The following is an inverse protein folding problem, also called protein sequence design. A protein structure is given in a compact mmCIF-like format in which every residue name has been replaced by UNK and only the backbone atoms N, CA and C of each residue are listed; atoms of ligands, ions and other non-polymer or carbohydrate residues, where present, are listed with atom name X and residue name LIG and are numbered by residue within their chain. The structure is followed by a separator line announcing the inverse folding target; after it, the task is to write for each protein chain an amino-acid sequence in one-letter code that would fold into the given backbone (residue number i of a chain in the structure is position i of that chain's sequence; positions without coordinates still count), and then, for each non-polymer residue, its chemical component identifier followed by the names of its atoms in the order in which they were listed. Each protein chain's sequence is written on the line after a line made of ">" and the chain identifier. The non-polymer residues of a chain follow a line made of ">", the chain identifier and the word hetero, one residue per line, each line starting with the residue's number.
data_IF_339794136241
#
_entry.id   IF_339794136241
#
_cell.length_a   1.000
_cell.length_b   1.000
_cell.length_c   1.000
_cell.angle_alpha   90.00
_cell.angle_beta   90.00
_cell.angle_gamma   90.00
#
_symmetry.space_group_name_H-M   'P 1'
#
loop_
_entity.id
_entity.type
_entity.pdbx_description
1 polymer ?
#
# COMPACT_ATOMS: atom_id res chain seq x y z
N UNK A 1 -19.00 -21.76 -50.76
CA UNK A 1 -19.61 -20.59 -49.90
C UNK A 1 -19.66 -21.11 -48.80
N UNK A 2 -18.51 -20.86 -48.02
CA UNK A 2 -18.36 -21.12 -46.30
C UNK A 2 -17.09 -20.50 -46.00
N UNK A 3 -17.01 -18.74 -45.94
CA UNK A 3 -16.17 -18.45 -45.06
C UNK A 3 -16.20 -18.38 -43.44
N UNK A 4 -14.61 -19.38 -43.12
CA UNK A 4 -14.34 -19.16 -41.89
C UNK A 4 -14.00 -17.71 -41.44
N UNK A 5 -14.39 -17.25 -40.42
CA UNK A 5 -13.47 -16.05 -39.96
C UNK A 5 -13.37 -16.39 -38.74
N UNK A 6 -11.37 -16.02 -38.86
CA UNK A 6 -10.52 -16.26 -38.00
C UNK A 6 -10.16 -15.15 -36.75
N UNK A 7 -11.03 -15.20 -35.82
CA UNK A 7 -10.81 -14.28 -34.83
C UNK A 7 -9.25 -14.36 -34.07
N UNK A 8 -8.28 -13.38 -34.53
CA UNK A 8 -7.33 -13.09 -33.69
C UNK A 8 -7.09 -12.33 -32.62
N UNK A 9 -6.92 -13.72 -31.73
CA UNK A 9 -6.95 -12.76 -30.26
C UNK A 9 -5.69 -12.17 -30.09
N UNK A 10 -5.76 -11.08 -29.84
CA UNK A 10 -4.75 -10.02 -29.15
C UNK A 10 -4.45 -10.41 -28.33
N UNK A 11 -3.33 -11.38 -27.25
CA UNK A 11 -2.63 -10.97 -26.17
C UNK A 11 -1.78 -9.80 -26.20
N UNK A 12 -2.50 -8.99 -25.35
CA UNK A 12 -1.40 -7.77 -24.69
C UNK A 12 -0.46 -8.58 -23.89
N UNK A 13 0.36 -8.95 -23.83
CA UNK A 13 1.53 -9.64 -23.42
C UNK A 13 2.31 -8.08 -22.36
N UNK A 14 1.24 -7.29 -21.29
CA UNK A 14 2.18 -6.29 -20.84
C UNK A 14 2.84 -7.24 -19.37
N UNK A 15 4.28 -7.44 -20.25
CA UNK A 15 5.45 -7.76 -19.31
C UNK A 15 5.36 -6.43 -18.37
N UNK A 16 5.66 -6.78 -16.88
CA UNK A 16 5.95 -6.10 -15.63
C UNK A 16 7.41 -5.59 -15.81
N UNK A 17 7.52 -4.56 -15.75
CA UNK A 17 9.10 -3.65 -16.27
C UNK A 17 9.52 -4.59 -15.29
N UNK A 18 11.05 -5.73 -16.00
CA UNK A 18 11.84 -6.50 -15.56
C UNK A 18 13.28 -5.51 -14.60
N UNK A 19 12.89 -4.77 -13.83
CA UNK A 19 14.27 -3.96 -13.02
C UNK A 19 15.19 -5.11 -12.97
N UNK A 20 15.87 -5.40 -13.84
CA UNK A 20 17.06 -6.68 -14.27
C UNK A 20 18.65 -5.73 -13.61
N UNK A 21 18.73 -5.57 -12.50
CA UNK A 21 19.98 -5.41 -11.41
C UNK A 21 20.10 -6.11 -10.16
N UNK A 22 20.60 -7.31 -11.07
CA UNK A 22 21.58 -8.13 -9.92
C UNK A 22 22.12 -7.65 -9.21
N UNK A 23 21.81 -6.85 -7.85
CA UNK A 23 22.63 -6.61 -6.99
C UNK A 23 22.79 -7.63 -6.14
N UNK A 24 23.70 -8.51 -5.34
CA UNK A 24 23.61 -9.63 -4.33
C UNK A 24 22.43 -9.71 -4.07
N UNK A 25 21.65 -10.44 -3.54
CA UNK A 25 20.33 -10.40 -2.93
C UNK A 25 20.26 -11.08 -1.62
N UNK A 26 21.22 -10.22 -0.75
CA UNK A 26 21.49 -10.75 1.21
C UNK A 26 20.40 -11.86 1.43
N UNK A 27 20.85 -12.16 1.76
CA UNK A 27 19.97 -13.63 2.57
C UNK A 27 18.49 -12.98 3.57
N UNK A 28 19.12 -11.52 3.93
CA UNK A 28 17.63 -11.05 4.25
C UNK A 28 16.44 -10.95 3.45
N UNK A 29 16.88 -10.10 2.37
CA UNK A 29 16.06 -9.94 1.04
C UNK A 29 15.08 -10.87 0.76
N UNK A 30 15.96 -12.15 0.34
CA UNK A 30 15.36 -13.66 -0.12
C UNK A 30 14.29 -13.81 0.92
N UNK A 31 14.46 -14.38 2.50
CA UNK A 31 13.58 -14.15 3.30
C UNK A 31 12.23 -13.26 3.65
N UNK A 32 12.13 -12.63 2.96
CA UNK A 32 11.07 -11.39 2.66
C UNK A 32 10.28 -11.71 1.76
N UNK A 33 10.61 -12.36 0.77
CA UNK A 33 9.72 -13.01 -0.99
C UNK A 33 9.40 -11.73 -1.84
N UNK A 34 9.71 -11.75 -2.93
CA UNK A 34 9.84 -11.20 -3.86
C UNK A 34 8.79 -9.95 -4.20
N UNK A 35 7.72 -10.82 -3.65
CA UNK A 35 6.05 -9.58 -3.91
C UNK A 35 6.19 -8.53 -3.00
N UNK A 36 6.79 -8.71 -1.25
CA UNK A 36 6.57 -7.66 -0.42
C UNK A 36 8.10 -6.91 -0.78
N UNK A 37 9.73 -7.56 -1.65
CA UNK A 37 10.41 -6.61 -1.83
C UNK A 37 9.87 -5.35 -2.81
N UNK A 38 9.11 -6.17 -4.09
CA UNK A 38 8.83 -5.27 -5.15
C UNK A 38 7.96 -4.06 -4.24
N UNK A 39 7.08 -4.33 -3.67
CA UNK A 39 5.90 -3.15 -2.86
C UNK A 39 7.10 -2.36 -2.23
N UNK A 40 7.62 -2.22 -1.25
CA UNK A 40 8.88 -1.81 -0.45
C UNK A 40 9.78 -0.64 -1.14
N UNK A 41 10.67 -1.80 -2.54
CA UNK A 41 11.03 -0.85 -3.46
C UNK A 41 9.91 0.43 -4.46
N UNK A 42 8.94 -0.34 -4.94
CA UNK A 42 8.07 1.31 -5.63
C UNK A 42 7.66 2.10 -4.54
N UNK A 43 7.39 1.92 -3.37
CA UNK A 43 7.25 2.63 -2.19
C UNK A 43 8.81 3.50 -1.74
N UNK A 44 9.89 3.44 -2.61
CA UNK A 44 11.00 4.29 -2.83
C UNK A 44 11.77 3.98 -1.55
N UNK A 45 11.95 2.23 -0.95
CA UNK A 45 13.14 2.16 0.47
C UNK A 45 13.99 1.62 -0.32
N UNK A 46 14.69 2.36 0.00
CA UNK A 46 16.44 1.94 -0.06
C UNK A 46 16.47 0.04 0.10
N UNK A 47 17.52 -0.40 -0.20
CA UNK A 47 17.36 -1.91 0.17
C UNK A 47 17.96 -2.02 1.33
N UNK A 48 18.87 -0.77 1.88
CA UNK A 48 19.60 -0.32 3.27
C UNK A 48 18.26 -0.55 4.39
N UNK A 49 17.27 0.22 4.12
CA UNK A 49 16.20 0.48 5.01
C UNK A 49 15.46 -1.05 5.04
N UNK A 50 14.94 -1.70 3.81
CA UNK A 50 14.52 -3.28 4.25
C UNK A 50 15.19 -4.06 5.01
N UNK A 51 16.12 -4.02 4.65
CA UNK A 51 17.10 -5.00 5.31
C UNK A 51 17.19 -4.18 6.76
N UNK A 52 17.16 -3.46 7.20
CA UNK A 52 16.86 -2.91 8.92
C UNK A 52 15.95 -3.05 8.91
N UNK A 53 14.43 -3.03 8.75
CA UNK A 53 13.26 -3.33 8.87
C UNK A 53 12.93 -4.57 8.92
N UNK A 54 13.74 -5.64 7.96
CA UNK A 54 13.70 -7.19 8.15
C UNK A 54 14.17 -7.41 9.33
N UNK A 55 15.48 -7.29 10.02
CA UNK A 55 16.44 -7.45 11.00
C UNK A 55 15.63 -6.98 12.23
N UNK A 56 14.49 -5.83 12.35
CA UNK A 56 13.75 -5.68 13.36
C UNK A 56 12.67 -6.35 13.35
N UNK A 57 12.00 -6.59 12.63
CA UNK A 57 11.40 -7.67 12.57
C UNK A 57 11.52 -9.31 12.95
N UNK A 58 12.90 -9.50 12.53
CA UNK A 58 13.37 -10.98 13.47
C UNK A 58 13.86 -10.45 14.84
N UNK A 59 14.41 -9.43 15.59
CA UNK A 59 14.45 -9.41 17.01
C UNK A 59 13.35 -9.14 17.71
N UNK A 60 12.07 -8.32 17.34
CA UNK A 60 11.00 -8.33 17.35
C UNK A 60 10.38 -9.57 17.91
N UNK A 61 9.99 -10.43 16.90
CA UNK A 61 9.76 -11.99 16.94
C UNK A 61 10.24 -13.30 18.07
N UNK A 62 11.64 -12.38 18.09
CA UNK A 62 12.46 -13.06 19.09
C UNK A 62 12.17 -12.89 20.81
N UNK A 63 11.98 -11.95 20.88
CA UNK A 63 11.38 -11.43 22.28
C UNK A 63 10.70 -12.54 22.89
N UNK A 64 9.59 -12.67 21.70
CA UNK A 64 8.19 -13.10 22.24
C UNK A 64 8.57 -15.06 22.86
N UNK A 65 10.07 -15.57 21.93
CA UNK A 65 10.51 -16.92 21.96
C UNK A 65 11.27 -16.87 23.31
N UNK A 66 11.93 -16.08 23.95
CA UNK A 66 12.78 -15.32 24.65
C UNK A 66 11.39 -15.16 26.40
N UNK A 67 10.37 -14.65 25.86
CA UNK A 67 9.15 -14.82 26.64
C UNK A 67 9.19 -15.88 27.30
N UNK A 68 8.50 -16.99 26.31
CA UNK A 68 8.11 -18.51 25.85
C UNK A 68 8.75 -19.33 26.86
N UNK A 69 10.58 -18.69 26.86
CA UNK A 69 11.79 -19.87 27.89
C UNK A 69 11.65 -19.36 29.24
N UNK A 70 11.43 -18.01 29.38
CA UNK A 70 11.54 -17.42 30.79
C UNK A 70 9.99 -17.99 31.02
N UNK A 71 8.81 -18.03 30.58
CA UNK A 71 7.68 -19.26 31.19
C UNK A 71 7.70 -20.17 31.76
N UNK A 72 8.45 -21.05 30.42
CA UNK A 72 8.93 -22.52 30.87
C UNK A 72 10.40 -22.82 32.27
N UNK A 73 10.99 -21.80 32.00
CA UNK A 73 12.02 -22.33 33.57
C UNK A 73 10.71 -21.37 34.58
N UNK A 74 10.11 -20.98 34.89
CA UNK A 74 9.24 -20.30 36.09
C UNK A 74 8.04 -21.19 36.06
N UNK A 75 7.30 -21.18 35.55
CA UNK A 75 5.70 -22.14 35.97
C UNK A 75 5.93 -23.60 35.93
N UNK A 76 6.97 -24.12 36.35
CA UNK A 76 7.38 -25.67 36.40
C UNK A 76 7.32 -26.89 35.11
N UNK A 77 8.06 -25.86 33.80
CA UNK A 77 8.94 -26.58 32.90
C UNK A 77 7.84 -27.47 31.95
N UNK A 78 6.66 -26.51 31.81
CA UNK A 78 5.82 -27.44 31.13
C UNK A 78 6.16 -27.42 29.44
N UNK A 79 6.44 -28.19 28.68
CA UNK A 79 6.75 -28.15 27.36
C UNK A 79 5.82 -27.30 26.36
N UNK A 80 4.43 -27.00 27.04
CA UNK A 80 3.41 -26.27 26.39
C UNK A 80 3.85 -24.54 26.10
N UNK A 81 4.67 -23.94 26.94
CA UNK A 81 5.08 -22.95 27.22
C UNK A 81 6.32 -22.13 26.24
N UNK A 82 6.79 -23.01 25.75
CA UNK A 82 7.87 -22.65 25.05
C UNK A 82 7.24 -23.44 23.63
N UNK A 83 6.74 -24.42 23.13
CA UNK A 83 5.43 -24.27 22.02
C UNK A 83 4.34 -22.99 21.78
N UNK A 84 4.12 -22.70 22.70
CA UNK A 84 3.29 -21.11 22.59
C UNK A 84 4.17 -19.96 22.49
N UNK A 85 5.09 -20.10 22.92
CA UNK A 85 5.94 -18.79 22.77
C UNK A 85 6.75 -18.90 21.30
N UNK A 86 7.19 -19.99 20.99
CA UNK A 86 7.24 -20.22 19.06
C UNK A 86 6.44 -19.39 18.36
N UNK A 87 5.38 -20.56 18.32
CA UNK A 87 3.69 -20.35 17.34
C UNK A 87 3.27 -18.77 17.50
N UNK A 88 3.38 -18.43 18.72
CA UNK A 88 3.38 -16.59 18.68
C UNK A 88 4.47 -16.22 18.31
N UNK A 89 5.33 -16.20 18.45
CA UNK A 89 6.62 -15.59 17.48
C UNK A 89 6.48 -15.48 15.74
N UNK A 90 6.27 -17.06 15.37
CA UNK A 90 6.16 -17.42 14.31
C UNK A 90 4.50 -16.00 13.79
N UNK A 91 3.92 -16.34 14.13
CA UNK A 91 2.41 -15.53 14.22
C UNK A 91 2.79 -14.23 14.10
N UNK A 92 3.09 -13.61 14.65
CA UNK A 92 3.77 -12.43 14.73
C UNK A 92 4.80 -11.91 13.65
N UNK A 93 5.41 -12.54 13.37
CA UNK A 93 6.39 -12.68 12.16
C UNK A 93 5.77 -12.55 10.98
N UNK A 94 4.39 -13.03 10.39
CA UNK A 94 3.72 -13.42 9.29
C UNK A 94 2.51 -12.40 9.80
N UNK A 95 2.13 -12.12 10.70
CA UNK A 95 1.51 -10.73 10.87
C UNK A 95 1.86 -9.36 10.28
N UNK A 96 3.27 -9.49 10.44
CA UNK A 96 4.19 -8.08 10.16
C UNK A 96 4.49 -8.01 8.56
N UNK A 97 4.83 -9.04 8.12
CA UNK A 97 4.70 -9.28 6.29
C UNK A 97 3.11 -8.59 5.94
N UNK A 98 2.37 -9.24 6.56
CA UNK A 98 1.00 -8.87 5.38
C UNK A 98 0.63 -7.37 6.09
N UNK A 99 1.35 -6.68 7.37
CA UNK A 99 0.79 -5.38 7.55
C UNK A 99 1.57 -4.65 5.88
N UNK A 100 2.74 -5.32 5.30
CA UNK A 100 2.93 -4.26 4.07
C UNK A 100 2.19 -3.84 2.98
N UNK A 101 1.37 -5.12 3.00
CA UNK A 101 0.18 -4.91 2.14
C UNK A 101 -0.68 -3.98 2.53
N UNK A 102 -1.09 -3.67 3.73
CA UNK A 102 -1.75 -2.61 4.20
C UNK A 102 -1.40 -0.93 4.06
N UNK A 103 -0.55 -0.64 4.38
CA UNK A 103 0.73 0.39 4.03
C UNK A 103 0.85 0.42 2.84
N UNK A 104 1.11 -0.35 1.68
CA UNK A 104 1.39 -0.43 0.21
C UNK A 104 0.12 0.02 0.13
N UNK A 105 -1.11 -0.74 -0.11
CA UNK A 105 -2.54 0.15 -0.84
C UNK A 105 -3.09 1.30 -0.28
N UNK A 106 -2.89 1.52 1.03
CA UNK A 106 -2.61 2.93 1.81
C UNK A 106 -1.20 3.90 1.39
N UNK A 107 -0.60 3.80 0.92
CA UNK A 107 0.01 4.86 0.02
C UNK A 107 0.01 4.69 -1.36
N UNK A 108 -0.59 3.75 -2.41
CA UNK A 108 -1.13 3.85 -3.58
C UNK A 108 -2.01 4.58 -3.35
N UNK A 109 -3.19 4.40 -2.56
CA UNK A 109 -4.02 5.43 -2.40
C UNK A 109 -3.72 6.85 -2.22
N UNK A 110 -3.40 7.11 -1.57
CA UNK A 110 -2.64 8.45 -0.94
C UNK A 110 -2.00 8.71 -2.44
N UNK A 111 -1.33 8.27 -3.27
CA UNK A 111 -0.89 8.37 -4.64
C UNK A 111 -2.13 8.90 -5.56
N UNK A 112 -3.24 7.68 -5.82
CA UNK A 112 -4.39 8.11 -6.31
C UNK A 112 -5.53 9.14 -6.33
N UNK A 113 -4.84 9.54 -4.95
CA UNK A 113 -5.67 10.58 -4.47
C UNK A 113 -5.14 12.13 -4.79
N UNK A 114 -3.72 12.13 -4.75
CA UNK A 114 -3.10 13.26 -5.02
C UNK A 114 -3.37 13.20 -6.62
N UNK A 115 -3.36 12.19 -7.40
CA UNK A 115 -3.99 12.24 -9.23
C UNK A 115 -5.40 12.75 -9.18
N UNK A 116 -5.85 12.48 -8.55
CA UNK A 116 -7.50 12.97 -8.47
C UNK A 116 -7.61 14.43 -8.17
N UNK A 117 -6.76 14.84 -7.26
CA UNK A 117 -6.73 16.39 -7.35
C UNK A 117 -6.33 17.05 -8.49
N UNK A 118 -4.92 16.63 -9.20
CA UNK A 118 -4.40 16.95 -10.23
C UNK A 118 -5.69 16.70 -11.15
N UNK A 119 -6.62 16.03 -11.79
CA UNK A 119 -7.40 16.00 -12.77
C UNK A 119 -8.72 16.76 -12.26
N UNK A 120 -9.31 16.86 -11.36
CA UNK A 120 -10.59 17.86 -10.91
C UNK A 120 -9.45 19.68 -11.28
N UNK A 121 -8.53 19.53 -10.98
CA UNK A 121 -7.65 21.13 -11.47
C UNK A 121 -7.93 21.51 -12.55
N UNK A 122 -7.14 19.87 -13.50
CA UNK A 122 -7.31 20.04 -14.98
C UNK A 122 -8.21 20.28 -15.65
N UNK A 123 -9.40 19.61 -15.13
CA UNK A 123 -10.52 19.79 -16.01
C UNK A 123 -11.28 20.97 -16.63
N UNK A 124 -11.49 22.19 -15.62
CA UNK A 124 -11.59 23.10 -15.92
C UNK A 124 -10.98 23.85 -16.71
N UNK A 125 -9.48 23.92 -16.95
CA UNK A 125 -8.78 24.17 -17.72
C UNK A 125 -8.34 23.87 -18.96
N UNK A 126 -9.46 22.43 -19.17
CA UNK A 126 -9.61 21.91 -20.74
C UNK A 126 -10.66 22.47 -20.98
N UNK A 127 -11.68 22.54 -20.35
CA UNK A 127 -13.21 23.41 -20.90
C UNK A 127 -12.77 24.31 -21.49
N UNK A 128 -12.04 26.02 -20.48
CA UNK A 128 -11.80 27.22 -21.12
C UNK A 128 -11.05 27.16 -22.30
N UNK A 129 -10.51 26.14 -22.83
CA UNK A 129 -9.81 26.39 -23.79
C UNK A 129 -10.26 25.33 -25.07
N UNK A 130 -11.35 25.95 -25.68
CA UNK A 130 -12.24 24.65 -26.67
C UNK A 130 -11.57 24.35 -28.06
N UNK A 131 -9.75 24.55 -28.00
CA UNK A 131 -9.29 24.53 -29.11
C UNK A 131 -7.40 24.81 -28.86
N UNK A 132 -7.47 23.37 -28.65
CA UNK A 132 -6.12 22.83 -28.17
C UNK A 132 -5.36 23.44 -27.87
N UNK A 133 -5.41 24.82 -26.82
CA UNK A 133 -4.74 25.88 -26.62
C UNK A 133 -3.23 25.69 -25.66
N UNK A 134 -2.20 25.14 -25.58
CA UNK A 134 -1.30 25.57 -24.63
C UNK A 134 -1.08 24.67 -23.47
N UNK A 135 -1.66 23.25 -23.52
CA UNK A 135 -1.61 22.33 -22.30
C UNK A 135 -0.20 22.88 -21.72
N UNK A 136 0.68 23.06 -21.93
CA UNK A 136 2.02 23.66 -21.13
C UNK A 136 1.85 24.35 -20.19
N UNK A 137 1.23 25.42 -20.86
CA UNK A 137 0.66 27.00 -19.68
C UNK A 137 -0.15 26.29 -18.80
N UNK A 138 -0.96 25.33 -19.24
CA UNK A 138 -2.30 24.79 -18.55
C UNK A 138 -1.88 24.24 -17.12
N UNK A 139 -0.73 23.27 -17.45
CA UNK A 139 0.10 22.66 -16.48
C UNK A 139 0.63 23.34 -15.62
N UNK A 140 1.74 24.74 -16.22
CA UNK A 140 2.25 25.26 -15.53
C UNK A 140 1.38 26.18 -14.74
N UNK A 141 0.21 26.04 -14.86
CA UNK A 141 -0.81 26.63 -13.66
C UNK A 141 -0.84 25.97 -12.67
N UNK A 142 -1.05 24.80 -13.03
CA UNK A 142 -1.34 23.50 -12.31
C UNK A 142 -0.02 23.40 -10.93
N UNK A 143 0.84 22.91 -11.76
CA UNK A 143 2.43 23.20 -10.91
C UNK A 143 2.14 24.00 -9.83
N UNK A 144 2.29 25.04 -9.90
CA UNK A 144 2.13 26.17 -8.95
C UNK A 144 1.00 25.77 -7.58
N UNK A 145 -0.42 25.01 -7.99
CA UNK A 145 -1.76 24.70 -7.29
C UNK A 145 -1.26 22.91 -6.02
N UNK A 146 -0.09 22.40 -6.73
CA UNK A 146 -0.05 21.26 -6.17
C UNK A 146 0.85 21.37 -4.80
N UNK A 147 0.17 20.74 -3.77
CA UNK A 147 0.73 20.25 -2.47
C UNK A 147 1.82 19.79 -2.25
N UNK A 148 2.70 19.02 -2.75
CA UNK A 148 3.71 18.51 -2.70
C UNK A 148 4.68 18.03 -3.90
N UNK A 149 5.82 18.77 -3.32
CA UNK A 149 7.23 19.19 -4.50
C UNK A 149 7.63 17.69 -5.35
N UNK A 150 7.52 16.77 -4.85
CA UNK A 150 7.18 15.28 -5.62
C UNK A 150 6.97 15.45 -6.83
N UNK A 151 5.21 15.39 -6.57
CA UNK A 151 4.48 15.83 -7.86
C UNK A 151 4.65 17.04 -8.62
N UNK A 152 5.11 18.27 -8.33
CA UNK A 152 5.42 19.02 -8.94
C UNK A 152 6.70 18.79 -9.85
N UNK A 153 7.60 17.98 -9.67
CA UNK A 153 8.85 17.46 -10.38
C UNK A 153 8.29 17.01 -11.58
N UNK A 154 7.82 15.40 -10.77
CA UNK A 154 7.04 14.36 -11.80
C UNK A 154 6.00 15.62 -12.91
N UNK A 155 5.03 16.59 -12.55
CA UNK A 155 4.33 17.01 -13.87
C UNK A 155 5.71 18.40 -14.38
N UNK A 156 6.59 18.59 -14.06
CA UNK A 156 7.51 19.73 -14.46
C UNK A 156 8.49 18.55 -15.57
N UNK A 157 8.76 17.40 -15.26
CA UNK A 157 8.96 16.39 -16.06
C UNK A 157 8.33 16.09 -16.73
N UNK A 158 6.81 16.02 -17.08
CA UNK A 158 6.12 15.86 -17.95
C UNK A 158 6.03 17.15 -19.21
N UNK A 159 5.96 18.24 -18.40
CA UNK A 159 6.25 19.38 -19.68
C UNK A 159 7.30 19.48 -20.05
N UNK A 160 8.61 19.04 -19.95
CA UNK A 160 10.21 18.85 -20.05
C UNK A 160 9.64 17.25 -21.20
N UNK A 161 9.43 16.71 -21.08
CA UNK A 161 9.16 15.50 -22.32
C UNK A 161 7.75 15.46 -23.11
N UNK A 162 7.17 16.11 -22.93
CA UNK A 162 6.17 16.64 -24.12
C UNK A 162 6.56 17.84 -25.01
N UNK A 163 7.72 18.53 -24.34
CA UNK A 163 8.55 19.53 -25.21
C UNK A 163 9.39 19.24 -25.91
N UNK A 164 9.67 17.90 -25.41
CA UNK A 164 11.24 17.24 -26.10
C UNK A 164 10.33 16.07 -27.24
N UNK A 165 9.39 15.47 -26.85
CA UNK A 165 8.80 14.54 -27.66
C UNK A 165 7.39 14.46 -27.49
N UNK A 166 7.01 15.48 -28.47
CA UNK A 166 5.90 16.18 -28.88
C UNK A 166 5.06 14.92 -29.22
N UNK A 167 5.38 14.46 -29.74
CA UNK A 167 4.49 13.16 -30.44
C UNK A 167 4.30 11.81 -29.76
N UNK A 168 4.91 11.67 -29.02
CA UNK A 168 5.02 10.23 -27.72
C UNK A 168 4.20 10.60 -27.15
N UNK A 169 3.00 9.79 -26.08
CA UNK A 169 2.29 9.36 -25.19
C UNK A 169 2.83 9.02 -24.25
N UNK A 170 4.12 8.42 -24.58
CA UNK A 170 4.51 7.98 -22.98
C UNK A 170 5.40 8.80 -21.96
N UNK A 171 5.26 10.55 -21.89
CA UNK A 171 5.70 11.17 -20.98
C UNK A 171 3.95 11.09 -20.41
N UNK A 172 3.06 10.94 -20.90
CA UNK A 172 1.85 11.11 -20.21
C UNK A 172 1.28 9.87 -19.50
N UNK A 173 1.95 8.59 -19.90
CA UNK A 173 1.57 7.58 -19.20
C UNK A 173 2.71 7.15 -18.01
N UNK A 174 4.10 7.67 -18.57
CA UNK A 174 4.81 7.49 -17.21
C UNK A 174 4.39 8.11 -16.24
N UNK A 175 4.09 9.50 -16.45
CA UNK A 175 3.24 10.68 -15.39
C UNK A 175 2.29 9.99 -14.98
N UNK A 176 1.19 9.10 -15.50
CA UNK A 176 0.55 8.67 -14.70
C UNK A 176 1.01 7.44 -13.86
N UNK A 177 1.93 6.77 -14.34
CA UNK A 177 2.18 5.34 -13.59
C UNK A 177 2.64 5.98 -12.44
N UNK A 178 4.10 6.84 -12.36
CA UNK A 178 4.42 7.32 -11.19
C UNK A 178 3.43 8.44 -10.52
N UNK A 179 2.49 8.94 -10.65
CA UNK A 179 1.61 9.76 -9.74
C UNK A 179 0.77 8.98 -9.09
N UNK A 180 0.06 7.49 -10.05
CA UNK A 180 -1.14 6.92 -9.50
C UNK A 180 -0.60 5.35 -9.69
N UNK A 181 -0.69 5.41 -11.00
CA UNK A 181 -0.41 3.94 -11.06
C UNK A 181 -1.34 2.89 -11.18
N UNK A 182 -2.78 3.52 -11.59
CA UNK A 182 -3.70 3.25 -11.94
C UNK A 182 -4.24 2.82 -13.36
N UNK A 183 -5.06 2.03 -13.85
CA UNK A 183 -5.53 1.96 -15.48
C UNK A 183 -5.68 3.28 -15.97
N UNK A 184 -7.04 3.42 -14.60
CA UNK A 184 -7.79 4.68 -15.03
C UNK A 184 -7.00 5.83 -15.48
N UNK A 185 -5.92 6.39 -14.37
CA UNK A 185 -4.99 7.36 -14.73
C UNK A 185 -3.87 7.33 -15.77
N UNK A 186 -3.99 5.85 -15.95
CA UNK A 186 -3.38 6.34 -17.85
C UNK A 186 -4.02 6.48 -18.29
N UNK A 187 -5.60 6.02 -18.68
CA UNK A 187 -6.59 6.10 -19.28
C UNK A 187 -6.70 7.95 -19.84
N UNK A 188 -6.87 8.48 -18.45
CA UNK A 188 -6.78 9.76 -18.76
C UNK A 188 -6.06 10.61 -19.01
N UNK A 189 -4.71 10.35 -18.76
CA UNK A 189 -3.58 11.14 -19.50
C UNK A 189 -3.44 10.49 -20.97
N UNK A 190 -3.68 9.36 -21.11
CA UNK A 190 -3.89 9.33 -22.78
C UNK A 190 -4.97 10.03 -23.49
N UNK A 191 -5.90 10.24 -22.73
CA UNK A 191 -6.83 11.14 -23.32
C UNK A 191 -6.77 12.56 -23.41
N UNK A 192 -6.11 13.07 -22.39
CA UNK A 192 -5.38 14.38 -22.37
C UNK A 192 -4.49 14.24 -23.84
N UNK A 193 -3.90 13.82 -23.73
CA UNK A 193 -2.52 13.53 -25.14
C UNK A 193 -3.78 13.76 -26.25
N UNK A 194 -4.72 13.18 -26.29
CA UNK A 194 -5.39 12.82 -27.39
C UNK A 194 -6.31 14.01 -27.82
N UNK A 195 -6.59 14.53 -26.80
CA UNK A 195 -7.63 16.09 -26.71
C UNK A 195 -6.26 17.25 -27.25
N UNK A 196 -5.03 17.11 -26.88
CA UNK A 196 -4.20 17.88 -27.16
C UNK A 196 -3.89 18.13 -28.67
N UNK A 197 -3.87 16.72 -29.38
CA UNK A 197 -4.12 16.28 -30.79
C UNK A 197 -5.21 16.83 -31.19
N UNK A 198 -6.11 17.31 -31.17
CA UNK A 198 -7.53 17.68 -30.98
C UNK A 198 -8.35 16.25 -31.75
N UNK A 199 -8.48 15.09 -31.33
CA UNK A 199 -8.36 14.06 -31.49
C UNK A 199 -9.39 13.60 -29.97
N UNK A 200 -9.74 13.58 -29.50
CA UNK A 200 -10.56 13.67 -28.05
C UNK A 200 -11.64 14.72 -28.28
N UNK A 201 -13.15 14.38 -27.46
CA UNK A 201 -13.70 15.01 -26.86
C UNK A 201 -14.05 15.62 -25.40
N UNK A 202 -13.90 16.48 -24.84
CA UNK A 202 -13.77 16.87 -23.34
C UNK A 202 -14.74 16.06 -22.10
N UNK A 203 -15.98 15.49 -23.10
CA UNK A 203 -16.84 14.87 -22.30
C UNK A 203 -16.12 13.54 -21.53
N UNK A 204 -15.64 12.50 -22.02
CA UNK A 204 -14.85 11.69 -22.13
C UNK A 204 -13.81 11.72 -20.79
N UNK A 205 -13.58 12.81 -20.70
CA UNK A 205 -12.44 13.51 -19.40
C UNK A 205 -13.33 13.66 -18.44
N UNK A 206 -14.68 14.14 -18.44
CA UNK A 206 -15.63 13.86 -17.40
C UNK A 206 -15.98 12.90 -17.12
N UNK A 207 -16.15 11.93 -18.01
CA UNK A 207 -16.85 10.30 -17.26
C UNK A 207 -15.41 9.53 -16.65
N UNK A 208 -14.53 9.82 -17.24
CA UNK A 208 -13.36 9.31 -16.41
C UNK A 208 -12.95 9.85 -15.46
N UNK A 209 -13.02 11.03 -14.96
CA UNK A 209 -12.89 11.82 -13.38
C UNK A 209 -14.18 11.01 -12.17
N UNK A 210 -15.19 11.41 -12.83
CA UNK A 210 -16.36 10.86 -12.81
C UNK A 210 -16.23 9.17 -11.95
N UNK A 211 -15.74 8.59 -12.92
CA UNK A 211 -15.59 7.12 -12.42
C UNK A 211 -14.43 7.00 -11.54
N UNK A 212 -12.95 7.46 -11.65
CA UNK A 212 -12.31 7.45 -10.63
C UNK A 212 -12.41 8.20 -9.59
N UNK A 213 -13.56 9.17 -9.54
CA UNK A 213 -13.62 9.47 -8.17
C UNK A 213 -14.61 8.15 -7.38
N UNK A 214 -15.68 8.14 -7.76
CA UNK A 214 -16.03 6.95 -7.61
C UNK A 214 -15.38 5.42 -7.29
N UNK A 215 -14.63 5.17 -7.79
CA UNK A 215 -13.56 3.97 -7.44
C UNK A 215 -12.66 4.50 -6.35
N UNK A 216 -12.45 5.86 -6.35
CA UNK A 216 -11.55 6.49 -5.03
C UNK A 216 -12.77 6.51 -3.70
N UNK A 217 -13.75 6.62 -3.79
CA UNK A 217 -14.71 6.71 -2.54
C UNK A 217 -15.00 5.58 -2.28
N UNK A 218 -15.07 4.56 -3.62
CA UNK A 218 -15.39 3.05 -2.77
C UNK A 218 -13.52 2.70 -1.74
N UNK A 219 -12.85 2.89 -2.40
CA UNK A 219 -11.42 2.46 -1.72
C UNK A 219 -11.31 3.45 -0.07
N UNK A 220 -11.68 4.48 -0.24
CA UNK A 220 -11.82 5.33 1.23
C UNK A 220 -12.72 4.77 2.33
N UNK A 221 -14.06 3.85 1.71
CA UNK A 221 -14.74 3.14 2.69
C UNK A 221 -14.26 1.95 3.04
N UNK A 222 -13.94 1.26 2.39
CA UNK A 222 -12.74 0.19 2.52
C UNK A 222 -11.87 0.50 3.51
N UNK A 223 -10.88 1.81 3.35
CA UNK A 223 -10.35 1.87 4.39
C UNK A 223 -10.82 2.40 5.56
N UNK A 224 -11.68 3.09 6.03
CA UNK A 224 -12.54 3.65 6.61
C UNK A 224 -13.09 2.52 7.59
N UNK A 225 -13.76 1.29 6.84
CA UNK A 225 -13.87 0.17 8.05
C UNK A 225 -12.93 -0.60 8.45
N UNK A 226 -11.67 -0.49 7.49
CA UNK A 226 -10.91 -1.36 8.35
C UNK A 226 -9.81 -0.26 9.76
N UNK A 227 -10.08 0.65 9.10
CA UNK A 227 -9.35 1.80 10.32
C UNK A 227 -10.39 1.67 11.77
N UNK A 228 -11.80 1.57 10.95
CA UNK A 228 -12.83 1.57 12.05
C UNK A 228 -12.89 0.33 13.02
N UNK A 229 -12.55 -0.59 12.32
CA UNK A 229 -12.44 -1.96 13.02
C UNK A 229 -11.61 -1.71 13.73
N UNK A 230 -10.58 -1.48 14.06
CA UNK A 230 -9.01 -1.19 14.65
C UNK A 230 -9.81 -0.75 16.24
N UNK A 231 -10.28 0.67 16.09
CA UNK A 231 -11.30 1.48 17.03
C UNK A 231 -11.95 0.52 18.14
N UNK A 232 -13.03 0.07 17.11
CA UNK A 232 -14.01 -1.19 17.87
C UNK A 232 -13.39 -2.17 18.61
N UNK A 233 -11.96 -2.33 18.68
CA UNK A 233 -11.24 -3.03 19.61
C UNK A 233 -10.83 -2.61 21.00
N UNK A 234 -10.76 -1.44 20.79
CA UNK A 234 -10.44 -0.43 21.87
C UNK A 234 -10.93 -1.05 23.23
N UNK A 235 -11.84 -0.66 23.51
CA UNK A 235 -12.71 -1.01 24.69
C UNK A 235 -12.50 -2.17 25.01
N UNK A 236 -12.03 -3.34 24.16
CA UNK A 236 -12.29 -5.15 24.50
C UNK A 236 -11.07 -5.30 24.94
N UNK A 237 -9.77 -4.34 24.54
CA UNK A 237 -8.49 -4.32 25.13
C UNK A 237 -8.24 -3.53 26.51
N UNK A 238 -8.81 -2.78 27.03
CA UNK A 238 -9.09 -2.31 27.94
C UNK A 238 -9.76 -3.22 29.05
N UNK A 239 -10.85 -3.93 28.36
CA UNK A 239 -11.62 -4.70 29.23
C UNK A 239 -10.55 -6.34 29.64
N UNK A 240 -10.16 -6.61 28.78
CA UNK A 240 -8.71 -7.45 28.50
C UNK A 240 -8.03 -7.42 29.50
N UNK A 241 -7.12 -6.33 29.69
CA UNK A 241 -6.32 -6.04 30.52
C UNK A 241 -6.77 -5.82 31.84
N UNK A 242 -8.13 -5.41 32.26
CA UNK A 242 -8.40 -5.33 33.48
C UNK A 242 -8.61 -6.86 34.34
N UNK A 243 -9.23 -7.81 33.02
CA UNK A 243 -9.63 -9.01 33.75
C UNK A 243 -8.64 -9.64 33.95
N UNK A 244 -7.47 -9.24 33.38
CA UNK A 244 -5.74 -10.20 33.68
C UNK A 244 -5.63 -9.83 35.15
N UNK A 245 -6.08 -8.96 35.34
CA UNK A 245 -5.36 -8.46 37.13
C UNK A 245 -6.40 -9.15 38.03
N UNK A 246 -7.73 -9.55 37.50
CA UNK A 246 -8.81 -9.77 38.12
C UNK A 246 -8.68 -11.50 38.36
N UNK A 247 -8.33 -12.32 37.07
CA UNK A 247 -7.74 -13.60 36.86
C UNK A 247 -6.54 -13.36 37.68
N UNK A 248 -5.53 -13.01 37.81
CA UNK A 248 -4.38 -13.26 38.99
C UNK A 248 -4.73 -13.10 40.21
N UNK A 249 -5.32 -12.27 40.12
CA UNK A 249 -5.70 -12.06 41.72
C UNK A 249 -6.68 -13.38 42.36
N UNK A 250 -7.27 -13.77 41.36
CA UNK A 250 -8.47 -14.90 41.88
C UNK A 250 -7.47 -16.00 41.91
N UNK A 251 -6.58 -16.80 40.83
CA UNK A 251 -5.94 -17.45 40.96
C UNK A 251 -4.87 -17.40 42.13
N UNK A 252 -4.21 -16.22 42.95
CA UNK A 252 -3.38 -16.43 44.00
C UNK A 252 -4.41 -16.65 45.67
N UNK A 253 -6.01 -16.15 45.19
CA UNK A 253 -6.67 -16.40 46.40
C UNK A 253 -7.34 -17.58 46.59
N UNK A 254 -6.95 -18.44 45.12
CA UNK A 254 -7.45 -20.22 45.21
C UNK A 254 -5.96 -20.87 45.54
N UNK A 255 -4.84 -20.13 45.06
CA UNK A 255 -3.12 -21.04 45.97
C UNK A 255 -3.35 -20.86 47.14
N UNK A 256 -3.50 -19.87 48.11
CA UNK A 256 -3.61 -19.81 49.25
C UNK A 256 -4.64 -20.62 50.16
N UNK A 257 -5.71 -20.22 49.22
CA UNK A 257 -6.60 -21.37 50.36
C UNK A 257 -6.82 -22.64 50.18
N UNK A 258 -6.02 -23.42 49.29
CA UNK A 258 -5.80 -24.67 48.94
C UNK A 258 -4.43 -25.12 49.68
N UNK A 259 -3.88 -24.36 49.70
CA UNK A 259 -2.65 -24.56 50.81
C UNK A 259 -3.22 -24.40 52.07
N UNK A 260 -3.69 -23.86 52.46
CA UNK A 260 -5.14 -23.68 53.88
C UNK A 260 -5.49 -25.02 54.49
N UNK A 261 -5.76 -25.29 52.93
CA UNK A 261 -6.79 -26.59 52.99
C UNK A 261 -6.18 -27.96 53.33
N UNK A 262 -4.30 -28.04 53.29
CA UNK A 262 -3.32 -29.07 53.26
C UNK A 262 -2.70 -28.96 54.75
N UNK A 263 -3.09 -28.20 55.78
CA UNK A 263 -2.95 -27.91 56.39
C UNK A 263 -3.43 -28.72 58.32
N UNK A 264 -4.85 -29.14 57.60
CA UNK A 264 -5.37 -30.04 58.61
C UNK A 264 -5.90 -31.06 59.10
N UNK A 265 -4.51 -31.99 58.11
CA UNK A 265 -4.27 -33.37 58.76
C UNK A 265 -3.13 -33.30 59.58
#
# INVERSE_FOLDING_TARGET
>A
MKVKALKKKRKSSISPLKITKTEHKSFWIKLLGDVYYQKLREMNNSNIAIIKWQKQRLKKSLIFILVGFLMYLFLGKEWYYLAGGIATSVGFYVWQAKSINGIYNQFRFERHLQFSKFTRLLIPYLKQKTDGGNLYGVFAKIVKRLDYDTDKKLLMKLMQEMTDQPNDIKPFTEYAEQTSGTDMSVLFMSTVYDIRQGSADLDVIEELDRLASEELMAGIDSIIDYKSRRFVFFPTKIAMTSFILVVGFAVGVLFMNLKDINFGQ
#
